data_IF_009666894296
#
_entry.id   IF_009666894296
#
_cell.length_a   1.000
_cell.length_b   1.000
_cell.length_c   1.000
_cell.angle_alpha   90.00
_cell.angle_beta   90.00
_cell.angle_gamma   90.00
#
_symmetry.space_group_name_H-M   'P 1'
#
loop_
_entity.id
_entity.type
_entity.pdbx_description
1 polymer ?
#
# COMPACT_ATOMS: atom_id res chain seq x y z
N UNK A 1 2.57 28.15 -28.17
CA UNK A 1 2.21 28.10 -26.61
C UNK A 1 2.65 28.27 -25.82
N UNK A 2 1.95 29.71 -24.68
CA UNK A 2 2.35 30.18 -23.75
C UNK A 2 2.44 28.94 -22.62
N UNK A 3 3.16 28.17 -21.87
CA UNK A 3 3.43 28.11 -20.50
C UNK A 3 2.80 28.80 -19.64
N UNK A 4 1.47 28.28 -19.36
CA UNK A 4 0.83 29.08 -18.27
C UNK A 4 1.00 28.42 -16.59
N UNK A 5 2.36 28.72 -15.87
CA UNK A 5 2.12 27.87 -14.69
C UNK A 5 0.85 27.51 -14.00
N UNK A 6 0.49 26.02 -13.85
CA UNK A 6 -0.99 25.56 -13.31
C UNK A 6 0.02 26.09 -11.53
N UNK A 7 -1.65 26.36 -11.11
CA UNK A 7 -1.66 26.83 -10.08
C UNK A 7 -1.52 25.35 -9.65
N UNK A 8 -1.05 25.38 -7.78
CA UNK A 8 -0.51 24.25 -7.57
C UNK A 8 -2.21 23.18 -7.22
N UNK A 9 -1.96 21.70 -7.07
CA UNK A 9 -3.10 21.03 -6.93
C UNK A 9 -2.65 21.15 -5.74
N UNK A 10 -3.09 21.14 -4.42
CA UNK A 10 -2.93 20.60 -2.68
C UNK A 10 -4.00 19.61 -2.30
N UNK A 11 -3.13 18.47 -2.03
CA UNK A 11 -4.59 17.47 -1.44
C UNK A 11 -4.78 18.31 0.09
N UNK A 12 -6.10 18.03 -0.13
CA UNK A 12 -7.15 18.82 0.99
C UNK A 12 -7.51 17.42 1.89
N UNK A 13 -6.52 17.43 3.07
CA UNK A 13 -7.04 16.11 4.10
C UNK A 13 -8.60 16.71 4.49
N UNK A 14 -9.24 16.09 4.72
CA UNK A 14 -10.74 15.65 5.76
C UNK A 14 -9.94 14.51 6.88
N UNK A 15 -10.58 15.33 7.42
CA UNK A 15 -10.19 15.01 9.14
C UNK A 15 -10.88 15.67 10.22
N UNK A 16 -10.97 15.05 11.27
CA UNK A 16 -12.42 15.53 12.42
C UNK A 16 -13.91 15.56 11.87
N UNK A 17 -14.70 16.41 12.32
CA UNK A 17 -16.13 16.74 12.09
C UNK A 17 -15.69 17.69 11.10
N UNK A 18 -16.87 17.23 9.96
CA UNK A 18 -17.22 17.68 8.48
C UNK A 18 -18.36 18.39 8.29
N UNK A 19 -18.51 19.52 8.48
CA UNK A 19 -19.91 20.61 8.71
C UNK A 19 -19.45 21.20 7.01
N UNK A 20 -21.22 21.30 6.65
CA UNK A 20 -21.13 22.40 5.04
C UNK A 20 -19.69 23.20 5.67
N UNK A 21 -20.00 24.22 6.24
CA UNK A 21 -19.68 25.40 6.52
C UNK A 21 -18.32 25.35 6.32
N UNK A 22 -17.38 24.16 7.08
CA UNK A 22 -16.20 24.55 7.17
C UNK A 22 -15.87 23.85 5.79
N UNK A 23 -16.65 23.08 4.95
CA UNK A 23 -16.19 23.00 3.09
C UNK A 23 -15.97 24.30 2.59
N UNK A 24 -17.32 24.98 2.88
CA UNK A 24 -17.59 26.48 2.38
C UNK A 24 -16.48 27.71 2.44
N UNK A 25 -15.96 27.53 4.23
CA UNK A 25 -15.03 28.41 4.33
C UNK A 25 -13.22 28.34 3.86
N UNK A 26 -12.97 27.13 3.92
CA UNK A 26 -11.98 25.99 3.25
C UNK A 26 -11.59 26.09 1.90
N UNK A 27 -12.78 25.88 1.02
CA UNK A 27 -12.52 26.20 -0.22
C UNK A 27 -12.89 27.53 -1.09
N UNK A 28 -13.20 28.49 -0.10
CA UNK A 28 -13.11 30.18 -0.27
C UNK A 28 -12.04 30.16 0.37
N UNK A 29 -11.30 30.01 1.07
CA UNK A 29 -9.74 30.46 1.38
C UNK A 29 -8.81 30.02 0.35
N UNK A 30 -8.88 28.90 -0.60
CA UNK A 30 -8.38 28.07 -1.10
C UNK A 30 -8.20 29.06 -2.30
N UNK A 31 -9.34 28.86 -3.02
CA UNK A 31 -9.68 29.73 -3.67
C UNK A 31 -9.22 31.63 -3.87
N UNK A 32 -9.56 32.32 -2.79
CA UNK A 32 -9.11 33.71 -2.57
C UNK A 32 -7.68 33.68 -2.77
N UNK A 33 -6.92 32.84 -2.85
CA UNK A 33 -5.40 32.50 -3.15
C UNK A 33 -4.62 31.68 -4.46
N UNK A 34 -5.81 31.49 -4.77
CA UNK A 34 -5.36 31.46 -6.83
C UNK A 34 -5.43 30.10 -6.53
N UNK A 35 -6.17 28.89 -5.68
CA UNK A 35 -5.95 27.86 -6.00
C UNK A 35 -7.01 27.07 -7.00
N UNK A 36 -7.30 26.59 -8.08
CA UNK A 36 -8.40 26.29 -9.25
C UNK A 36 -8.60 25.09 -8.74
N UNK A 37 -7.56 24.27 -8.23
CA UNK A 37 -8.12 22.63 -7.98
C UNK A 37 -7.56 22.50 -7.00
N UNK A 38 -8.19 21.61 -5.96
CA UNK A 38 -7.77 20.34 -4.90
C UNK A 38 -7.84 19.12 -5.13
N UNK A 39 -7.57 18.13 -4.41
CA UNK A 39 -7.58 16.72 -4.51
C UNK A 39 -8.66 16.87 -2.88
N UNK A 40 -9.62 16.18 -2.75
CA UNK A 40 -10.52 15.66 -1.64
C UNK A 40 -10.15 14.27 -1.11
N UNK A 41 -9.16 14.54 -0.08
CA UNK A 41 -8.68 13.27 0.51
C UNK A 41 -9.46 12.61 1.86
N UNK A 42 -9.50 11.70 2.07
CA UNK A 42 -10.40 11.31 3.65
C UNK A 42 -8.93 10.83 4.33
N UNK A 43 -8.94 11.51 5.65
CA UNK A 43 -7.61 11.04 6.13
C UNK A 43 -8.19 10.27 7.59
N UNK A 44 -7.04 10.01 8.40
CA UNK A 44 -7.15 9.76 9.83
C UNK A 44 -7.80 10.91 10.33
N UNK A 45 -8.79 10.50 11.40
CA UNK A 45 -9.41 11.32 12.62
C UNK A 45 -10.90 11.63 11.35
N UNK A 46 -11.08 11.50 10.31
CA UNK A 46 -12.13 11.70 9.67
C UNK A 46 -13.25 10.73 10.32
N UNK A 47 -14.59 11.54 10.84
CA UNK A 47 -14.97 10.76 12.02
C UNK A 47 -16.79 10.18 10.99
N UNK A 48 -16.66 10.54 10.00
CA UNK A 48 -17.78 9.74 9.44
C UNK A 48 -17.34 8.36 8.44
N UNK A 49 -18.25 7.27 8.42
CA UNK A 49 -17.37 6.15 7.83
C UNK A 49 -17.34 6.37 6.52
N UNK A 50 -15.80 6.02 5.92
CA UNK A 50 -15.35 6.45 4.45
C UNK A 50 -16.70 5.22 3.72
N UNK A 51 -17.16 5.64 2.54
CA UNK A 51 -18.03 5.32 1.67
C UNK A 51 -19.42 4.82 2.32
N UNK A 52 -20.01 5.60 3.26
CA UNK A 52 -21.34 5.55 3.52
C UNK A 52 -22.01 6.79 2.92
N UNK A 53 -23.04 6.63 3.31
CA UNK A 53 -24.06 7.62 2.62
C UNK A 53 -23.34 9.33 3.19
N UNK A 54 -23.35 9.27 4.43
CA UNK A 54 -22.82 10.16 5.06
C UNK A 54 -21.53 10.81 4.62
N UNK A 55 -20.74 10.30 3.99
CA UNK A 55 -19.39 10.23 3.73
C UNK A 55 -19.79 10.82 1.62
N UNK A 56 -20.57 10.47 1.13
CA UNK A 56 -21.33 10.70 0.00
C UNK A 56 -22.03 12.53 -0.19
N UNK A 57 -22.90 12.38 1.04
CA UNK A 57 -23.01 13.90 1.25
C UNK A 57 -22.17 14.74 1.24
N UNK A 58 -21.16 14.48 2.29
CA UNK A 58 -20.13 15.47 2.51
C UNK A 58 -19.15 15.54 0.96
N UNK A 59 -19.19 14.35 0.46
CA UNK A 59 -18.38 15.42 -0.62
C UNK A 59 -19.16 15.61 -1.82
N UNK A 60 -20.90 15.45 -1.91
CA UNK A 60 -21.48 15.71 -2.67
C UNK A 60 -21.45 17.99 -2.17
N UNK A 61 -21.26 18.13 -1.03
CA UNK A 61 -21.34 19.52 -0.49
C UNK A 61 -19.89 20.30 -1.36
N UNK A 62 -18.81 19.37 -1.10
CA UNK A 62 -17.45 19.33 -1.55
C UNK A 62 -17.69 20.11 -3.14
N UNK A 63 -18.62 19.04 -3.97
CA UNK A 63 -18.69 19.38 -5.34
C UNK A 63 -19.66 20.49 -5.54
N UNK A 64 -20.68 20.62 -4.80
CA UNK A 64 -21.20 22.15 -4.91
C UNK A 64 -20.97 23.46 -4.62
N UNK A 65 -20.21 23.73 -3.83
CA UNK A 65 -18.69 25.01 -3.35
C UNK A 65 -18.34 24.70 -4.11
N UNK A 66 -16.92 24.03 -4.45
CA UNK A 66 -16.71 23.75 -5.60
C UNK A 66 -17.16 24.64 -7.17
N UNK A 67 -18.21 24.08 -7.43
CA UNK A 67 -19.05 24.23 -8.64
C UNK A 67 -18.62 26.14 -8.42
N UNK A 68 -19.80 25.99 -7.43
CA UNK A 68 -19.74 27.61 -6.81
C UNK A 68 -18.74 28.79 -7.61
N UNK A 69 -17.36 28.13 -6.87
CA UNK A 69 -16.33 28.89 -6.89
C UNK A 69 -15.96 28.71 -8.44
N UNK A 70 -15.88 27.92 -9.22
CA UNK A 70 -15.40 27.81 -10.40
C UNK A 70 -14.17 26.73 -10.04
N UNK A 71 -14.07 26.20 -9.26
CA UNK A 71 -12.86 25.42 -9.27
C UNK A 71 -13.01 23.35 -8.89
N UNK A 72 -12.01 22.92 -9.82
CA UNK A 72 -11.82 21.55 -10.13
C UNK A 72 -11.18 20.71 -8.57
N UNK A 73 -13.08 19.14 -8.74
CA UNK A 73 -12.33 18.63 -7.39
C UNK A 73 -11.34 17.23 -8.70
N UNK A 74 -10.64 16.86 -7.90
CA UNK A 74 -10.21 15.52 -8.30
C UNK A 74 -10.74 14.59 -6.65
N UNK A 75 -10.72 13.62 -7.14
CA UNK A 75 -11.38 12.58 -5.70
C UNK A 75 -9.97 11.57 -5.61
N UNK A 76 -9.73 11.37 -4.17
CA UNK A 76 -8.68 10.44 -3.82
C UNK A 76 -9.60 8.94 -3.50
N UNK A 77 -9.14 8.12 -4.11
CA UNK A 77 -10.04 6.55 -4.45
C UNK A 77 -9.97 5.88 -2.68
N UNK A 78 -9.06 6.51 -2.01
CA UNK A 78 -9.01 5.48 -1.03
C UNK A 78 -9.31 6.28 1.11
N UNK A 79 -9.24 5.40 1.65
CA UNK A 79 -9.16 5.75 3.25
C UNK A 79 -7.78 6.30 3.69
N UNK A 80 -7.09 7.15 3.79
CA UNK A 80 -5.69 7.12 4.48
C UNK A 80 -4.61 7.14 3.20
N UNK A 81 -3.72 6.52 3.52
CA UNK A 81 -2.64 5.77 2.54
C UNK A 81 -1.79 4.66 3.01
N UNK A 82 -1.87 3.66 1.64
CA UNK A 82 -1.81 3.49 0.63
C UNK A 82 -3.18 3.51 -0.24
N UNK A 83 -3.69 3.53 -1.15
CA UNK A 83 -4.43 3.29 -2.22
C UNK A 83 -4.70 1.90 -2.67
N UNK A 84 -5.37 1.45 -2.52
CA UNK A 84 -5.79 -0.21 -2.90
C UNK A 84 -6.80 -0.70 -2.52
N UNK A 85 -7.12 -0.19 -0.77
CA UNK A 85 -8.02 -0.87 0.02
C UNK A 85 -9.32 -1.14 0.50
N UNK A 86 -9.23 0.00 -0.48
CA UNK A 86 -11.01 0.83 -0.04
C UNK A 86 -11.10 0.81 1.04
N UNK A 87 -10.51 1.34 2.13
CA UNK A 87 -11.03 0.96 3.55
C UNK A 87 -11.01 -0.05 4.14
N UNK A 88 -10.00 -1.02 3.99
CA UNK A 88 -9.47 -2.26 4.15
C UNK A 88 -10.75 -2.77 3.83
N UNK A 89 -12.00 -2.81 3.20
CA UNK A 89 -12.99 -3.14 2.69
C UNK A 89 -12.41 -4.42 1.80
N UNK A 90 -11.72 -4.30 0.93
CA UNK A 90 -11.28 -5.24 -0.05
C UNK A 90 -10.59 -6.35 0.84
N UNK A 91 -9.38 -6.35 1.23
CA UNK A 91 -9.10 -7.41 2.20
C UNK A 91 -9.59 -8.05 2.92
N UNK A 92 -10.42 -7.26 4.08
CA UNK A 92 -11.26 -8.00 4.53
C UNK A 92 -12.48 -8.81 4.07
N UNK A 93 -12.51 -9.01 2.84
CA UNK A 93 -12.99 -10.03 1.56
C UNK A 93 -12.54 -11.39 1.53
N UNK A 94 -11.44 -11.62 2.21
CA UNK A 94 -10.96 -12.58 2.50
C UNK A 94 -9.69 -12.55 1.98
N UNK A 95 -8.38 -13.30 2.01
CA UNK A 95 -6.90 -14.12 1.81
C UNK A 95 -6.69 -13.21 0.57
N UNK A 96 -7.35 -14.36 -0.43
CA UNK A 96 -7.35 -13.73 -1.83
C UNK A 96 -7.03 -12.62 -1.97
N UNK A 97 -7.57 -11.21 -1.14
CA UNK A 97 -7.15 -10.09 -1.32
C UNK A 97 -7.01 -9.52 -0.81
N UNK A 98 -5.82 -9.79 -0.15
CA UNK A 98 -4.74 -9.50 1.21
C UNK A 98 -3.12 -9.57 0.43
N UNK A 99 -2.79 -8.45 0.05
CA UNK A 99 -0.95 -8.49 -0.08
C UNK A 99 -0.84 -9.36 0.08
N UNK A 100 0.58 -10.18 -0.42
CA UNK A 100 1.29 -11.44 -0.04
C UNK A 100 2.64 -11.05 -0.28
N UNK A 101 3.45 -11.35 0.34
CA UNK A 101 4.99 -10.93 0.46
C UNK A 101 5.90 -12.04 0.32
N UNK A 102 6.95 -12.34 -0.10
CA UNK A 102 7.83 -13.58 0.31
C UNK A 102 8.37 -12.92 1.25
N UNK A 103 8.60 -13.89 2.35
CA UNK A 103 10.33 -14.32 3.06
C UNK A 103 10.87 -15.18 2.83
N UNK A 104 11.82 -14.71 2.86
CA UNK A 104 13.14 -15.26 2.57
C UNK A 104 14.47 -15.11 3.42
N UNK A 105 14.48 -16.49 4.45
CA UNK A 105 15.73 -16.46 5.33
C UNK A 105 16.53 -17.39 4.49
N UNK A 106 18.04 -17.05 4.76
CA UNK A 106 19.18 -17.26 4.29
C UNK A 106 19.80 -17.78 5.13
N UNK A 107 20.08 -19.09 4.99
CA UNK A 107 20.98 -20.08 5.97
C UNK A 107 22.36 -20.59 5.58
N UNK A 108 23.46 -20.85 5.65
CA UNK A 108 24.28 -21.39 5.46
C UNK A 108 24.13 -22.93 5.70
N UNK A 109 24.38 -23.83 4.20
CA UNK A 109 24.21 -25.45 4.86
C UNK A 109 24.31 -25.94 6.16
N UNK A 110 25.79 -25.35 6.56
CA UNK A 110 26.39 -26.16 7.87
C UNK A 110 25.98 -25.16 9.58
N UNK A 111 25.25 -24.59 8.67
CA UNK A 111 24.90 -23.67 10.15
C UNK A 111 22.68 -24.08 10.20
N UNK A 112 22.36 -24.91 9.53
CA UNK A 112 21.27 -26.03 9.34
C UNK A 112 21.04 -26.75 10.73
N UNK A 113 20.41 -26.68 11.26
CA UNK A 113 19.88 -27.78 12.41
C UNK A 113 18.88 -28.39 11.78
N UNK A 114 18.72 -29.89 11.38
CA UNK A 114 17.99 -30.58 10.60
C UNK A 114 16.62 -30.72 11.37
N UNK A 115 16.76 -30.60 12.88
CA UNK A 115 15.69 -31.06 13.79
C UNK A 115 14.97 -30.03 14.28
N UNK A 116 15.64 -28.81 13.78
CA UNK A 116 14.82 -27.47 14.37
C UNK A 116 14.20 -27.00 12.91
N UNK A 117 14.80 -27.07 11.83
CA UNK A 117 14.68 -26.63 10.96
C UNK A 117 12.92 -26.70 10.53
N UNK A 118 12.44 -25.52 10.20
CA UNK A 118 10.99 -25.49 9.64
C UNK A 118 10.63 -24.92 7.92
N UNK A 119 10.54 -25.84 7.85
CA UNK A 119 10.43 -26.06 5.83
C UNK A 119 8.97 -25.25 6.05
N UNK A 120 9.81 -24.15 5.06
CA UNK A 120 8.70 -22.74 4.56
C UNK A 120 7.91 -23.80 3.38
N UNK A 121 7.15 -23.04 2.56
CA UNK A 121 6.33 -23.20 1.32
C UNK A 121 7.05 -23.55 0.19
N UNK A 122 8.83 -23.47 0.37
CA UNK A 122 9.30 -23.17 -0.64
C UNK A 122 11.13 -22.94 -0.53
N UNK A 123 11.48 -24.07 -0.38
CA UNK A 123 12.94 -24.25 0.26
C UNK A 123 14.24 -24.52 -1.86
N UNK A 124 14.87 -23.57 -1.25
CA UNK A 124 15.94 -24.05 -2.43
C UNK A 124 17.03 -23.76 -1.64
N UNK A 125 18.73 -25.00 -2.21
CA UNK A 125 19.21 -24.92 -2.03
C UNK A 125 20.60 -24.02 -2.89
N UNK A 126 20.96 -23.49 -3.05
CA UNK A 126 21.86 -22.81 -3.85
C UNK A 126 23.21 -22.89 -3.65
N UNK A 127 23.87 -23.47 -4.78
CA UNK A 127 25.52 -24.02 -4.33
C UNK A 127 26.41 -22.20 -4.54
N UNK A 128 27.40 -22.05 -3.86
CA UNK A 128 28.18 -20.88 -4.63
C UNK A 128 29.34 -21.03 -4.39
N UNK A 129 29.74 -20.68 -5.64
CA UNK A 129 31.38 -20.63 -5.93
C UNK A 129 31.70 -19.37 -6.40
N UNK A 130 32.94 -18.86 -5.79
CA UNK A 130 33.33 -17.39 -5.73
C UNK A 130 32.64 -15.81 -6.32
N UNK A 131 31.38 -16.33 -5.25
CA UNK A 131 30.53 -15.46 -5.27
C UNK A 131 29.13 -15.25 -5.87
N UNK A 132 29.36 -16.46 -6.53
CA UNK A 132 28.00 -16.86 -8.14
C UNK A 132 27.66 -17.59 -7.73
N UNK A 133 26.30 -18.18 -7.92
CA UNK A 133 25.24 -19.29 -7.99
C UNK A 133 25.91 -20.34 -8.99
N UNK A 134 26.11 -21.41 -9.35
CA UNK A 134 26.61 -22.39 -10.17
C UNK A 134 25.57 -23.49 -10.24
N UNK A 135 24.51 -24.06 -9.28
CA UNK A 135 23.93 -24.63 -9.36
C UNK A 135 22.59 -24.36 -8.33
N UNK A 136 20.93 -24.83 -8.41
CA UNK A 136 20.46 -24.37 -7.59
C UNK A 136 19.57 -26.01 -7.78
N UNK A 137 18.96 -26.24 -6.27
CA UNK A 137 18.19 -27.60 -6.21
C UNK A 137 16.91 -26.98 -5.35
N UNK A 138 15.63 -27.28 -5.51
CA UNK A 138 14.61 -27.58 -4.82
C UNK A 138 14.27 -28.59 -3.64
N UNK A 139 14.25 -28.54 -2.53
CA UNK A 139 13.93 -29.00 -1.48
C UNK A 139 12.47 -29.33 -0.88
N UNK A 140 12.48 -30.49 -1.23
CA UNK A 140 10.88 -30.96 -0.74
C UNK A 140 11.09 -32.09 0.52
N UNK A 141 12.45 -32.22 0.61
CA UNK A 141 12.23 -32.88 1.93
C UNK A 141 13.87 -32.43 3.38
N UNK A 142 13.65 -32.10 4.01
CA UNK A 142 14.74 -31.91 5.11
C UNK A 142 15.96 -32.78 4.74
N UNK A 143 15.88 -34.39 4.38
CA UNK A 143 16.82 -35.20 4.31
C UNK A 143 17.70 -35.23 3.21
N UNK A 144 17.12 -34.10 2.60
CA UNK A 144 17.65 -33.83 1.10
C UNK A 144 18.69 -32.99 1.42
N UNK A 145 19.60 -32.45 2.18
CA UNK A 145 20.68 -31.70 2.27
C UNK A 145 21.54 -32.59 2.82
N UNK A 146 21.27 -33.58 3.47
CA UNK A 146 22.51 -34.75 3.45
C UNK A 146 23.49 -35.12 2.57
N UNK A 147 22.38 -35.11 1.63
CA UNK A 147 23.38 -35.22 0.24
C UNK A 147 24.39 -33.90 -0.48
N UNK A 148 24.30 -33.52 -0.07
CA UNK A 148 24.91 -31.73 -0.34
C UNK A 148 26.18 -31.80 -0.07
N UNK A 149 27.39 -31.25 -0.76
CA UNK A 149 28.61 -30.98 -0.39
C UNK A 149 28.94 -29.98 -1.22
N UNK A 150 29.92 -29.19 -0.59
CA UNK A 150 30.56 -27.97 -0.59
C UNK A 150 29.56 -26.69 -0.21
N UNK A 151 30.19 -25.66 -1.10
CA UNK A 151 29.65 -24.31 -0.10
C UNK A 151 28.12 -24.15 -0.50
N UNK A 152 26.83 -24.54 0.23
CA UNK A 152 25.86 -23.92 0.01
C UNK A 152 25.26 -23.40 0.71
N UNK A 153 23.82 -22.65 0.07
CA UNK A 153 23.17 -21.80 1.06
C UNK A 153 21.60 -21.96 0.89
N UNK A 154 20.86 -22.31 2.13
CA UNK A 154 19.60 -22.72 1.74
C UNK A 154 18.76 -21.20 1.97
N UNK A 155 17.35 -21.07 1.11
CA UNK A 155 16.70 -19.79 1.27
C UNK A 155 15.95 -21.35 1.37
N UNK A 156 15.09 -20.62 2.17
CA UNK A 156 14.15 -21.13 3.16
C UNK A 156 12.55 -19.55 2.93
N UNK A 157 12.09 -20.22 2.12
CA UNK A 157 10.82 -18.82 1.50
C UNK A 157 9.14 -18.88 2.25
N UNK A 158 8.83 -18.42 2.56
CA UNK A 158 7.26 -18.42 3.17
C UNK A 158 6.51 -17.41 2.41
N UNK A 159 5.41 -17.32 2.63
CA UNK A 159 4.48 -16.68 2.34
C UNK A 159 3.44 -16.16 3.75
N UNK A 160 3.97 -14.27 3.49
CA UNK A 160 3.33 -13.86 4.45
C UNK A 160 2.33 -13.22 4.35
#
# INVERSE_FOLDING_TARGET
MTFQPRSPVPFWFLNGPIEPWHIERELGLMHDRGVSEVVVHPRYGLEVEYLSDDWFAIFGWCVDVAKKLGMRLWIYDELNWPSGTAGLRVPNLGERFQSKFLEVTETPLGEVNPASFEMGEVVVAANIECGNITKTSRIDDIGALSGLTGEWRIFNCNLG
#
